data_IF_900245830216
#
_entry.id   IF_900245830216
#
_cell.length_a   1.000
_cell.length_b   1.000
_cell.length_c   1.000
_cell.angle_alpha   90.00
_cell.angle_beta   90.00
_cell.angle_gamma   90.00
#
_symmetry.space_group_name_H-M   'P 1'
#
loop_
_entity.id
_entity.type
_entity.pdbx_description
1 polymer ?
#
# COMPACT_ATOMS: atom_id res chain seq x y z
N UNK A 1 -15.27 -7.29 -19.38
CA UNK A 1 -15.26 -7.75 -18.07
C UNK A 1 -15.47 -9.25 -18.03
N UNK A 2 -15.58 -9.74 -16.79
CA UNK A 2 -16.17 -10.85 -16.61
C UNK A 2 -17.58 -10.60 -16.33
N UNK A 3 -18.07 -11.89 -16.83
CA UNK A 3 -19.79 -12.35 -16.05
C UNK A 3 -19.46 -12.58 -14.29
N UNK A 4 -20.16 -12.00 -13.60
CA UNK A 4 -20.30 -12.49 -12.11
C UNK A 4 -18.55 -12.57 -11.68
N UNK A 5 -18.08 -12.33 -12.42
CA UNK A 5 -16.50 -12.01 -11.77
C UNK A 5 -15.73 -13.49 -11.84
N UNK A 6 -16.43 -14.28 -12.90
CA UNK A 6 -16.13 -15.58 -13.33
C UNK A 6 -14.91 -15.03 -14.73
N UNK A 7 -13.48 -15.56 -14.12
CA UNK A 7 -12.59 -15.83 -14.98
C UNK A 7 -11.66 -16.81 -15.24
N UNK A 8 -12.58 -17.80 -15.07
CA UNK A 8 -12.76 -19.34 -16.02
C UNK A 8 -13.24 -19.57 -17.03
N UNK A 9 -14.00 -18.44 -17.31
CA UNK A 9 -14.80 -18.54 -18.56
C UNK A 9 -13.89 -18.24 -19.94
N UNK A 10 -13.70 -18.77 -20.97
CA UNK A 10 -13.24 -18.76 -22.59
C UNK A 10 -12.60 -17.38 -22.50
N UNK A 11 -13.39 -16.38 -22.56
CA UNK A 11 -12.67 -15.15 -23.14
C UNK A 11 -12.13 -14.51 -21.73
N UNK A 12 -12.13 -14.47 -20.49
CA UNK A 12 -10.86 -14.41 -19.70
C UNK A 12 -9.65 -14.80 -19.41
N UNK A 13 -10.11 -16.44 -19.65
CA UNK A 13 -8.92 -16.97 -19.58
C UNK A 13 -8.05 -17.10 -21.32
N UNK A 14 -8.53 -17.01 -22.41
CA UNK A 14 -7.69 -16.24 -23.38
C UNK A 14 -7.09 -14.89 -23.10
N UNK A 15 -7.84 -14.30 -22.58
CA UNK A 15 -7.18 -12.71 -22.52
C UNK A 15 -5.94 -12.80 -21.30
N UNK A 16 -5.56 -13.55 -20.01
CA UNK A 16 -5.13 -14.26 -19.24
C UNK A 16 -3.91 -14.23 -19.98
N UNK A 17 -3.98 -15.29 -20.46
CA UNK A 17 -3.11 -16.33 -21.53
C UNK A 17 -2.12 -15.44 -22.21
N UNK A 18 -2.80 -14.49 -22.89
CA UNK A 18 -2.32 -13.33 -24.34
C UNK A 18 -1.65 -12.47 -23.41
N UNK A 19 -1.79 -11.52 -22.46
CA UNK A 19 -1.28 -10.57 -22.03
C UNK A 19 -0.04 -11.05 -20.91
N UNK A 20 0.44 -9.89 -20.40
CA UNK A 20 1.12 -9.68 -19.71
C UNK A 20 1.29 -9.76 -18.25
N UNK A 21 0.26 -9.75 -17.56
CA UNK A 21 -0.44 -9.55 -16.50
C UNK A 21 -1.89 -9.00 -16.60
N UNK A 22 -2.45 -9.04 -15.38
CA UNK A 22 -3.71 -8.37 -15.48
C UNK A 22 -4.15 -7.82 -13.96
N UNK A 23 -4.78 -6.63 -14.16
CA UNK A 23 -4.90 -5.93 -12.53
C UNK A 23 -6.57 -6.07 -12.37
N UNK A 24 -6.66 -6.75 -11.50
CA UNK A 24 -8.00 -7.79 -11.02
C UNK A 24 -9.35 -6.76 -10.23
N UNK A 25 -9.87 -6.76 -10.21
CA UNK A 25 -10.83 -6.14 -10.05
C UNK A 25 -12.36 -6.89 -9.36
N UNK A 26 -12.63 -7.06 -7.86
CA UNK A 26 -13.42 -7.25 -7.20
C UNK A 26 -14.68 -6.43 -6.89
N UNK A 27 -15.96 -6.81 -7.27
CA UNK A 27 -16.91 -6.16 -6.65
C UNK A 27 -17.11 -5.91 -5.46
N UNK A 28 -17.15 -7.03 -4.41
CA UNK A 28 -17.02 -7.03 -3.13
C UNK A 28 -15.99 -6.58 -2.30
N UNK A 29 -15.04 -6.59 -2.66
CA UNK A 29 -13.95 -4.94 -2.15
C UNK A 29 -14.52 -3.37 -2.55
N UNK A 30 -15.14 -3.15 -3.69
CA UNK A 30 -15.70 -2.09 -3.60
C UNK A 30 -17.12 -1.78 -2.99
N UNK A 31 -18.07 -2.91 -2.56
CA UNK A 31 -18.90 -2.50 -2.05
C UNK A 31 -18.83 -2.28 -0.66
N UNK A 32 -16.84 -3.09 0.03
CA UNK A 32 -16.64 -2.75 1.20
C UNK A 32 -15.83 -1.35 1.18
N UNK A 33 -16.16 -0.54 -0.26
CA UNK A 33 -15.16 0.90 0.31
C UNK A 33 -13.80 0.81 0.07
N UNK A 34 -13.28 -0.32 -0.62
CA UNK A 34 -11.54 -0.55 -1.49
C UNK A 34 -11.50 0.05 -2.38
N UNK A 35 -10.99 1.33 -2.91
CA UNK A 35 -11.50 1.93 -4.09
C UNK A 35 -9.98 2.43 -4.17
N UNK A 36 -9.21 2.10 -5.41
CA UNK A 36 -9.87 1.21 -6.25
C UNK A 36 -9.74 -0.41 -5.71
N UNK A 37 -10.74 -1.12 -5.82
CA UNK A 37 -11.23 -2.14 -5.64
C UNK A 37 -10.25 -3.77 -6.37
N UNK A 38 -8.70 -3.42 -6.48
CA UNK A 38 -7.56 -4.10 -6.72
C UNK A 38 -7.73 -5.19 -5.83
N UNK A 39 -7.86 -6.59 -6.54
CA UNK A 39 -7.53 -7.56 -6.00
C UNK A 39 -5.92 -7.91 -6.07
N UNK A 40 -5.47 -7.57 -4.91
CA UNK A 40 -3.34 -7.86 -4.97
C UNK A 40 -3.24 -9.25 -5.42
N UNK A 41 -4.33 -9.96 -4.36
CA UNK A 41 -3.75 -11.46 -4.63
C UNK A 41 -4.00 -11.86 -5.90
N UNK A 42 -5.03 -11.71 -6.84
CA UNK A 42 -5.60 -12.02 -7.83
C UNK A 42 -4.79 -11.09 -9.02
N UNK A 43 -4.25 -10.08 -8.90
CA UNK A 43 -3.27 -9.22 -9.96
C UNK A 43 -1.96 -9.81 -9.58
N UNK A 44 -1.73 -9.83 -11.46
CA UNK A 44 0.02 -10.42 -11.54
C UNK A 44 0.58 -9.76 -12.64
N UNK A 45 1.84 -9.63 -12.42
CA UNK A 45 2.85 -8.79 -13.49
C UNK A 45 3.39 -9.63 -14.10
N UNK A 46 4.09 -9.98 -15.11
CA UNK A 46 4.70 -10.91 -15.55
C UNK A 46 6.51 -10.47 -15.48
N UNK A 47 6.33 -9.12 -15.84
CA UNK A 47 7.52 -8.13 -15.11
C UNK A 47 7.66 -8.08 -13.82
N UNK A 48 6.98 -7.81 -13.18
CA UNK A 48 6.81 -7.95 -11.44
C UNK A 48 7.65 -6.75 -10.78
N UNK A 49 8.62 -7.16 -10.13
CA UNK A 49 9.41 -6.12 -10.01
C UNK A 49 10.59 -5.62 -10.25
N UNK A 50 10.90 -6.34 -11.51
CA UNK A 50 11.83 -5.65 -12.24
C UNK A 50 11.48 -4.30 -12.95
N UNK A 51 9.83 -3.80 -13.51
CA UNK A 51 9.19 -2.98 -13.96
C UNK A 51 9.64 -1.82 -12.47
N UNK A 52 9.64 -1.56 -11.21
CA UNK A 52 9.70 -0.71 -10.35
C UNK A 52 11.19 -0.35 -10.03
N UNK A 53 10.52 1.12 -9.60
CA UNK A 53 12.43 1.95 -9.09
C UNK A 53 12.15 1.51 -8.24
N UNK A 54 13.93 1.06 -7.73
CA UNK A 54 14.78 0.64 -7.47
C UNK A 54 14.06 1.26 -5.47
N UNK A 55 13.77 2.54 -5.52
CA UNK A 55 12.99 2.67 -4.31
C UNK A 55 11.62 2.36 -4.05
N UNK A 56 10.73 2.50 -4.65
CA UNK A 56 9.41 1.30 -4.72
C UNK A 56 10.24 -0.03 -4.24
N UNK A 57 10.78 -0.70 -4.70
CA UNK A 57 11.33 -2.09 -4.36
C UNK A 57 11.04 -1.99 -3.27
N UNK A 58 12.12 -1.04 -2.56
CA UNK A 58 12.98 -1.27 -1.43
C UNK A 58 11.90 -1.11 -0.20
N UNK A 59 11.10 -0.18 -0.47
CA UNK A 59 9.40 -0.02 0.80
C UNK A 59 8.84 -0.87 0.45
N UNK A 60 8.01 -1.38 -0.71
CA UNK A 60 6.97 -2.23 -1.25
C UNK A 60 7.16 -3.44 -0.99
N UNK A 61 8.77 -3.47 -1.27
CA UNK A 61 8.94 -5.72 -1.29
C UNK A 61 8.44 -6.66 -0.16
N UNK A 62 7.90 -6.39 1.04
CA UNK A 62 7.32 -6.69 2.05
C UNK A 62 5.55 -6.82 1.58
N UNK A 63 5.32 -5.11 1.21
CA UNK A 63 3.89 -5.18 1.47
C UNK A 63 3.24 -6.86 1.18
N UNK A 64 3.07 -6.80 -0.18
CA UNK A 64 2.43 -8.44 -0.89
C UNK A 64 2.18 -9.28 -0.13
N UNK A 65 2.98 -10.01 1.25
CA UNK A 65 3.10 -10.76 1.66
C UNK A 65 2.37 -10.63 3.25
N UNK A 66 2.58 -9.14 3.45
CA UNK A 66 1.62 -8.34 4.21
C UNK A 66 0.33 -8.49 4.16
N UNK A 67 -0.17 -7.90 3.35
CA UNK A 67 -1.50 -8.20 2.59
C UNK A 67 -1.86 -9.38 2.48
N UNK A 68 -0.85 -10.52 1.90
CA UNK A 68 -2.06 -11.99 2.38
C UNK A 68 -2.03 -12.69 3.15
N UNK A 69 -0.95 -12.04 4.00
CA UNK A 69 -1.08 -12.89 5.75
C UNK A 69 -1.94 -11.79 6.45
N UNK A 70 -2.55 -10.82 6.31
CA UNK A 70 -3.58 -10.38 6.84
C UNK A 70 -4.92 -11.45 6.37
N UNK A 71 -5.37 -11.27 5.15
CA UNK A 71 -6.50 -11.95 4.45
C UNK A 71 -6.84 -13.01 5.04
N UNK A 72 -5.67 -13.85 5.25
CA UNK A 72 -5.75 -15.12 5.77
C UNK A 72 -6.20 -14.69 7.36
N UNK A 73 -5.67 -14.21 8.50
CA UNK A 73 -5.54 -13.74 9.52
C UNK A 73 -7.16 -13.35 9.72
N UNK A 74 -7.41 -12.21 9.27
CA UNK A 74 -8.94 -11.81 8.57
C UNK A 74 -10.31 -12.45 8.55
N UNK A 75 -9.62 -13.48 8.25
CA UNK A 75 -10.71 -14.87 7.86
C UNK A 75 -11.33 -15.85 8.59
N UNK A 76 -9.65 -15.91 9.68
CA UNK A 76 -10.16 -16.51 10.68
C UNK A 76 -10.52 -15.97 11.81
N UNK A 77 -9.97 -14.72 11.76
CA UNK A 77 -10.89 -13.38 13.35
C UNK A 77 -12.33 -13.76 13.10
N UNK A 78 -13.01 -13.55 11.87
CA UNK A 78 -14.70 -13.99 11.97
C UNK A 78 -15.20 -15.12 13.05
N UNK A 79 -14.14 -15.66 12.96
CA UNK A 79 -14.51 -16.79 13.43
C UNK A 79 -13.88 -17.21 14.97
N UNK A 80 -13.06 -16.70 15.41
CA UNK A 80 -12.61 -16.92 16.74
C UNK A 80 -12.04 -15.69 17.61
N UNK A 81 -12.29 -15.40 18.80
CA UNK A 81 -12.42 -14.05 19.88
C UNK A 81 -11.12 -13.92 20.70
N UNK A 82 -10.11 -15.36 20.62
CA UNK A 82 -9.20 -15.11 21.12
C UNK A 82 -7.70 -15.29 20.57
N UNK A 83 -7.19 -13.81 19.95
CA UNK A 83 -6.03 -14.48 18.89
C UNK A 83 -4.73 -13.62 19.94
N UNK A 84 -4.13 -14.09 19.54
CA UNK A 84 -2.44 -14.03 20.31
C UNK A 84 -1.92 -12.13 19.83
N UNK A 85 -1.56 -11.73 20.90
CA UNK A 85 -0.90 -10.40 20.26
C UNK A 85 0.13 -10.38 18.89
N UNK A 86 0.57 -11.11 18.71
CA UNK A 86 1.15 -10.52 17.28
C UNK A 86 0.39 -10.95 15.88
N UNK A 87 -0.64 -11.84 16.29
CA UNK A 87 -1.76 -12.38 15.31
C UNK A 87 -2.45 -10.90 15.39
N UNK A 88 -2.89 -9.80 16.43
CA UNK A 88 -3.90 -8.92 16.51
C UNK A 88 -2.85 -7.35 15.96
N UNK A 89 -1.15 -7.51 16.21
CA UNK A 89 -0.58 -6.68 15.45
C UNK A 89 -0.92 -7.12 13.59
N UNK A 90 -0.57 -8.25 13.29
CA UNK A 90 -1.02 -8.15 12.16
C UNK A 90 -1.93 -7.42 11.30
N UNK A 91 -3.31 -7.68 11.78
CA UNK A 91 -4.60 -7.43 11.85
C UNK A 91 -4.44 -5.98 12.05
N UNK A 92 -3.93 -5.26 12.96
CA UNK A 92 -3.76 -3.79 13.45
C UNK A 92 -3.13 -3.26 12.49
N UNK A 93 -2.05 -4.01 11.28
CA UNK A 93 -1.41 -3.13 10.32
C UNK A 93 -2.41 -3.63 9.31
N UNK A 94 -2.19 -4.95 8.57
CA UNK A 94 -3.25 -4.92 7.49
C UNK A 94 -4.52 -4.06 7.19
N UNK A 95 -5.11 -3.88 8.11
CA UNK A 95 -6.07 -2.80 7.68
C UNK A 95 -5.96 -1.79 7.52
N UNK A 96 -5.06 -1.07 8.22
CA UNK A 96 -4.05 0.61 7.85
C UNK A 96 -3.47 0.84 6.52
N UNK A 97 -2.83 -0.69 6.01
CA UNK A 97 -2.05 -0.80 4.63
C UNK A 97 -3.29 -0.95 3.49
N UNK A 98 -4.06 -1.38 4.34
CA UNK A 98 -5.36 -1.54 2.73
C UNK A 98 -6.41 0.09 2.97
N UNK A 99 -6.11 0.51 3.82
CA UNK A 99 -6.41 2.10 3.98
C UNK A 99 -5.43 3.41 3.67
N UNK A 100 -4.31 3.02 3.24
CA UNK A 100 -3.28 3.37 2.69
C UNK A 100 -3.63 3.01 1.25
N UNK A 101 -3.88 1.77 1.01
CA UNK A 101 -4.18 1.73 -0.64
C UNK A 101 -5.37 2.14 -1.20
N UNK A 102 -6.05 3.16 -0.72
CA UNK A 102 -7.21 3.54 -0.96
C UNK A 102 -6.96 5.24 -1.79
N UNK A 103 -7.01 5.37 -2.74
CA UNK A 103 -7.20 6.45 -3.58
C UNK A 103 -8.39 7.21 -4.50
N UNK A 104 -8.19 8.60 -4.31
CA UNK A 104 -8.81 8.98 -5.06
C UNK A 104 -9.44 9.38 -6.40
N UNK A 105 -9.92 9.02 -7.22
CA UNK A 105 -10.29 9.34 -8.78
C UNK A 105 -9.72 10.35 -9.02
N UNK A 106 -8.76 10.33 -10.14
CA UNK A 106 -7.96 11.47 -10.99
C UNK A 106 -6.86 11.89 -9.78
N UNK A 107 -6.69 11.54 -8.50
CA UNK A 107 -5.55 11.73 -7.48
C UNK A 107 -4.27 11.34 -7.66
N UNK A 108 -3.46 10.85 -8.93
CA UNK A 108 -2.58 9.96 -9.14
C UNK A 108 -1.19 10.96 -7.92
N UNK A 109 -0.47 9.56 -7.58
CA UNK A 109 0.85 10.14 -6.45
C UNK A 109 2.36 10.16 -7.36
N UNK A 110 3.06 11.40 -7.70
CA UNK A 110 4.29 11.22 -7.92
C UNK A 110 5.09 9.97 -7.25
N UNK A 111 6.22 9.03 -8.21
CA UNK A 111 6.39 8.29 -7.90
C UNK A 111 7.31 8.78 -6.60
N UNK A 112 8.05 9.19 -6.37
CA UNK A 112 8.66 9.41 -4.96
C UNK A 112 7.65 9.90 -3.69
N UNK A 113 6.26 10.46 -3.85
CA UNK A 113 5.27 10.25 -3.48
C UNK A 113 4.55 8.89 -2.61
N UNK A 114 4.65 7.89 -3.80
CA UNK A 114 4.55 6.52 -3.20
C UNK A 114 5.30 6.12 -2.64
N UNK A 115 6.65 6.57 -2.74
CA UNK A 115 7.64 5.60 -2.17
C UNK A 115 7.90 6.31 -0.65
N UNK A 116 7.47 7.59 -0.32
CA UNK A 116 7.23 8.40 1.39
C UNK A 116 5.47 7.93 1.75
N UNK A 117 4.93 7.52 1.33
CA UNK A 117 3.57 7.06 1.48
C UNK A 117 3.20 5.40 1.98
N UNK A 118 4.24 4.56 1.05
CA UNK A 118 4.23 3.23 1.30
C UNK A 118 5.08 3.18 2.51
N UNK A 119 6.57 4.05 2.22
CA UNK A 119 6.91 4.08 4.04
C UNK A 119 6.69 3.90 5.05
N UNK A 120 5.72 5.01 5.31
CA UNK A 120 5.06 4.88 6.61
C UNK A 120 4.13 3.90 7.01
N UNK A 121 3.61 3.66 5.92
CA UNK A 121 2.76 2.32 6.61
C UNK A 121 3.51 1.30 6.49
N UNK A 122 4.59 0.49 5.28
CA UNK A 122 5.52 -0.58 5.66
C UNK A 122 6.68 -0.81 7.46
N UNK A 123 6.95 0.88 7.32
CA UNK A 123 7.67 0.85 8.66
C UNK A 123 6.44 1.07 9.80
N UNK A 124 5.35 1.17 10.12
CA UNK A 124 4.56 0.81 10.91
C UNK A 124 4.17 2.53 11.67
N UNK A 125 4.53 3.55 11.05
CA UNK A 125 4.29 4.78 10.83
C UNK A 125 2.49 5.02 11.54
N UNK A 126 2.06 4.30 10.67
CA UNK A 126 0.52 4.24 10.79
C UNK A 126 -0.67 3.43 12.11
N UNK A 127 0.73 2.48 12.12
CA UNK A 127 -0.10 1.18 13.65
C UNK A 127 -0.41 2.25 14.35
N UNK A 128 -0.54 3.34 15.31
CA UNK A 128 -0.73 4.52 16.18
C UNK A 128 -2.17 5.14 15.95
N UNK A 129 -2.35 5.25 14.47
CA UNK A 129 -3.12 6.17 13.45
C UNK A 129 -5.08 5.38 13.62
N UNK A 130 -5.80 5.96 14.07
CA UNK A 130 -6.72 5.31 14.29
C UNK A 130 -7.50 5.02 12.62
N UNK A 131 -8.06 4.03 12.25
CA UNK A 131 -7.98 3.45 10.96
C UNK A 131 -8.82 4.42 10.05
N UNK A 132 -9.88 5.09 10.37
CA UNK A 132 -10.33 6.24 9.86
C UNK A 132 -9.70 7.74 9.41
N UNK A 133 -8.59 7.90 10.29
CA UNK A 133 -7.80 8.93 10.07
C UNK A 133 -6.77 8.76 9.16
N UNK A 134 -6.13 7.42 9.00
CA UNK A 134 -5.19 6.47 7.94
C UNK A 134 -4.92 7.34 6.89
N UNK A 135 -5.80 7.73 6.09
CA UNK A 135 -5.83 8.57 4.87
C UNK A 135 -5.42 10.29 4.81
N UNK A 136 -6.15 10.79 6.03
CA UNK A 136 -6.22 12.00 6.38
C UNK A 136 -5.01 12.49 6.73
N UNK A 137 -3.94 11.11 7.61
CA UNK A 137 -2.75 11.44 8.23
C UNK A 137 -1.21 11.06 6.78
N UNK A 138 -2.10 10.28 5.83
CA UNK A 138 -1.11 10.30 4.63
C UNK A 138 -1.25 11.49 3.71
N UNK A 139 -2.20 12.33 3.59
CA UNK A 139 -2.76 13.42 2.90
C UNK A 139 -2.13 14.28 3.67
N UNK A 140 -1.88 14.55 5.22
CA UNK A 140 -1.02 15.38 5.80
C UNK A 140 0.04 15.39 6.08
N UNK A 141 0.79 13.88 6.28
CA UNK A 141 2.27 14.03 5.79
C UNK A 141 3.05 14.13 4.51
N UNK A 142 2.38 13.14 3.59
CA UNK A 142 2.84 14.04 2.25
C UNK A 142 2.79 15.67 2.06
N UNK A 143 2.03 16.57 2.36
CA UNK A 143 1.85 17.46 2.36
C UNK A 143 2.70 18.24 3.48
N UNK A 144 3.35 18.12 4.21
CA UNK A 144 4.44 18.04 5.52
C UNK A 144 5.81 17.96 4.54
N UNK A 145 6.17 16.68 3.87
CA UNK A 145 6.99 16.46 3.29
C UNK A 145 7.41 17.37 2.10
N UNK A 146 6.66 17.74 1.28
CA UNK A 146 6.66 18.73 0.37
C UNK A 146 7.06 20.03 0.63
N UNK A 147 6.15 20.53 1.71
CA UNK A 147 6.52 21.69 2.11
C UNK A 147 6.97 22.01 2.67
N UNK A 148 8.39 21.30 3.49
CA UNK A 148 8.92 21.70 4.64
C UNK A 148 10.59 20.75 4.68
N UNK A 149 10.23 19.56 4.10
CA UNK A 149 11.24 18.42 3.57
C UNK A 149 11.20 18.08 2.20
N UNK A 150 11.04 19.02 1.03
CA UNK A 150 11.31 18.63 -0.33
C UNK A 150 12.25 17.93 -0.53
N UNK A 151 13.60 18.36 0.27
CA UNK A 151 15.12 18.13 -0.49
C UNK A 151 15.25 16.75 -0.28
N UNK A 152 14.13 15.61 0.76
CA UNK A 152 14.52 14.17 0.65
C UNK A 152 14.12 13.26 -0.83
N UNK A 153 12.53 14.15 -1.23
CA UNK A 153 11.94 14.10 -2.47
C UNK A 153 13.11 13.92 -3.52
N UNK A 154 13.81 15.48 -3.64
CA UNK A 154 14.53 15.63 -4.87
C UNK A 154 15.83 14.57 -4.48
N UNK A 155 16.21 14.20 -2.81
CA UNK A 155 17.22 13.23 -2.79
C UNK A 155 16.68 11.78 -3.88
N UNK A 156 15.75 11.41 -3.70
CA UNK A 156 14.86 10.01 -4.71
C UNK A 156 14.99 10.34 -5.56
N UNK A 157 14.64 11.46 -6.22
CA UNK A 157 14.46 11.91 -7.85
C UNK A 157 15.81 11.22 -8.37
N UNK A 158 17.00 12.10 -7.79
CA UNK A 158 18.20 13.13 -8.27
C UNK A 158 19.32 11.57 -8.20
N UNK A 159 18.81 10.37 -6.94
CA UNK A 159 19.69 9.23 -7.01
C UNK A 159 18.86 8.35 -8.26
N UNK A 160 18.24 8.72 -9.19
CA UNK A 160 17.39 7.61 -9.97
C UNK A 160 16.45 6.70 -9.47
N UNK A 161 15.37 7.18 -8.86
CA UNK A 161 14.43 7.02 -7.89
C UNK A 161 15.39 5.59 -6.97
N UNK A 162 16.29 5.79 -6.30
CA UNK A 162 16.98 4.75 -5.29
C UNK A 162 16.78 5.60 -4.19
N UNK A 163 16.49 4.48 -3.01
CA UNK A 163 16.44 5.33 -1.93
C UNK A 163 17.69 5.38 -1.16
N UNK A 164 18.55 6.47 -0.83
CA UNK A 164 19.89 6.07 -0.47
C UNK A 164 19.65 6.03 1.21
N UNK A 165 20.59 5.38 2.15
CA UNK A 165 20.62 5.50 3.26
C UNK A 165 20.62 7.17 3.76
N UNK A 166 21.11 8.03 3.20
CA UNK A 166 20.53 9.35 3.65
C UNK A 166 18.89 9.98 3.62
N UNK A 167 18.71 9.45 2.43
CA UNK A 167 16.94 9.45 2.47
C UNK A 167 16.33 8.32 3.09
N UNK A 168 16.58 7.23 3.81
CA UNK A 168 15.58 6.46 4.25
C UNK A 168 16.16 7.23 6.18
N UNK A 169 17.12 7.41 6.41
CA UNK A 169 17.22 8.21 7.56
C UNK A 169 16.19 9.39 7.66
N UNK A 170 16.65 10.43 6.84
CA UNK A 170 15.89 11.43 7.00
C UNK A 170 14.08 11.48 6.64
N UNK A 171 13.73 10.01 5.93
CA UNK A 171 12.64 9.66 5.88
C UNK A 171 12.10 9.01 7.46
N UNK A 172 12.86 8.26 8.00
CA UNK A 172 12.09 7.51 9.47
C UNK A 172 12.31 9.03 10.41
N UNK A 173 13.61 9.93 10.55
CA UNK A 173 13.80 11.18 11.21
C UNK A 173 12.01 12.01 11.35
N UNK A 174 11.75 12.39 9.79
CA UNK A 174 10.30 13.19 9.82
C UNK A 174 8.89 12.30 9.80
N UNK A 175 8.97 11.10 9.99
CA UNK A 175 7.99 10.56 9.99
C UNK A 175 7.82 10.03 11.36
N UNK A 176 8.92 9.87 12.18
CA UNK A 176 8.66 9.78 13.45
C UNK A 176 7.99 11.06 14.18
N UNK A 177 8.66 12.01 13.72
CA UNK A 177 8.27 13.72 14.15
C UNK A 177 7.31 14.24 13.79
N UNK A 178 6.58 13.60 12.81
CA UNK A 178 5.51 13.95 12.20
C UNK A 178 4.20 12.85 12.90
N UNK A 179 4.59 11.61 13.06
CA UNK A 179 3.72 10.95 13.80
C UNK A 179 3.53 11.15 15.35
N UNK A 180 4.17 11.52 15.85
CA UNK A 180 4.31 12.33 17.07
C UNK A 180 3.12 13.04 17.40
N UNK A 181 3.44 14.34 16.37
CA UNK A 181 2.90 15.35 16.40
C UNK A 181 1.47 15.61 15.75
N UNK A 182 1.10 14.62 15.24
CA UNK A 182 -0.45 14.40 14.47
C UNK A 182 -1.26 14.08 15.67
N UNK A 183 -2.12 14.93 15.58
CA UNK A 183 -3.69 14.97 15.44
C UNK A 183 -4.61 15.32 14.60
N UNK A 184 -5.70 14.29 15.11
CA UNK A 184 -6.71 14.16 13.26
C UNK A 184 -7.69 15.36 13.62
#
# INVERSE_FOLDING_TARGET
ETQAGDVSAYIPTNVISITDGQIFLESELFYQGQRPAISVGLSVSRVGSAAQYKATKAVAGTMKLELAQYREVAAFAKFGSDLDPATQQQLNRGVRLYELLKQGQYEPYEPEEVVASLFIGVKGYCDRIDVEHVQAFEKAFLAHVKSSHSAVLTEIIDSGYTLTPNALTKLHEIAEAFTTGFSP
#
